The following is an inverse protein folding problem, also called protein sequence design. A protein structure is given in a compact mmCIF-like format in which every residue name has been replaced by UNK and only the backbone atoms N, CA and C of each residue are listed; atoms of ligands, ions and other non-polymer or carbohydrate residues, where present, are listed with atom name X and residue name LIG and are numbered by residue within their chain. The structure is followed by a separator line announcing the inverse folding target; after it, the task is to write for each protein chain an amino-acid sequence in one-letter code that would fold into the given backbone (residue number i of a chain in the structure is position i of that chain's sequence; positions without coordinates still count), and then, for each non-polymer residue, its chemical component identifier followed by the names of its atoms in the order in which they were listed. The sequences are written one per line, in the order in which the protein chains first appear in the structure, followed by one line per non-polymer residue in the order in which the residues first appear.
data_IF_864314090414
#
_entry.id   IF_864314090414
#
_cell.length_a   1.000
_cell.length_b   1.000
_cell.length_c   1.000
_cell.angle_alpha   90.00
_cell.angle_beta   90.00
_cell.angle_gamma   90.00
#
_symmetry.space_group_name_H-M   'P 1'
#
loop_
_entity.id
_entity.type
_entity.pdbx_description
1 polymer ?
#
# COMPACT_ATOMS: atom_id res chain seq x y z
N UNK A 1 3.88 -47.66 22.49
CA UNK A 1 2.86 -47.45 21.91
C UNK A 1 3.03 -45.42 21.60
N UNK A 2 3.49 -45.74 20.15
CA UNK A 2 2.94 -44.36 19.87
C UNK A 2 1.72 -43.51 19.67
N UNK A 3 1.76 -42.60 20.71
CA UNK A 3 0.22 -41.79 20.21
C UNK A 3 0.35 -41.06 19.34
N UNK A 4 -0.03 -41.44 17.81
CA UNK A 4 -0.97 -40.46 16.95
C UNK A 4 -1.35 -39.91 17.61
N UNK A 5 -0.92 -38.07 18.01
CA UNK A 5 -1.95 -36.94 18.05
C UNK A 5 -2.47 -36.77 16.63
N UNK A 6 -3.14 -36.92 16.34
CA UNK A 6 -3.64 -36.16 15.36
C UNK A 6 -3.23 -35.28 15.20
N UNK A 7 -2.16 -34.82 13.92
CA UNK A 7 -2.23 -33.35 13.53
C UNK A 7 -3.40 -32.63 12.73
N UNK A 8 -3.22 -31.63 13.86
CA UNK A 8 -4.52 -30.97 12.91
C UNK A 8 -4.20 -30.44 12.07
N UNK A 9 -4.46 -30.31 10.80
CA UNK A 9 -4.59 -29.92 9.59
C UNK A 9 -4.02 -28.06 9.28
N UNK A 10 -2.55 -27.93 9.03
CA UNK A 10 -2.41 -26.77 8.53
C UNK A 10 -3.64 -25.90 7.77
N UNK A 11 -3.79 -24.48 8.63
CA UNK A 11 -4.87 -23.90 7.09
C UNK A 11 -4.31 -23.21 6.37
N UNK A 12 -5.26 -23.47 4.95
CA UNK A 12 -4.37 -23.00 3.59
C UNK A 12 -4.13 -21.66 4.01
N UNK A 13 -4.86 -20.85 4.31
CA UNK A 13 -4.59 -19.16 4.51
C UNK A 13 -3.79 -18.83 6.03
N UNK A 14 -3.48 -17.38 5.93
CA UNK A 14 -3.28 -16.63 7.17
C UNK A 14 -4.26 -15.76 7.11
N UNK A 15 -5.17 -15.10 7.74
CA UNK A 15 -5.99 -14.13 8.44
C UNK A 15 -5.48 -12.97 8.81
N UNK A 16 -5.30 -11.78 8.17
CA UNK A 16 -4.67 -10.65 8.99
C UNK A 16 -5.73 -9.50 8.66
N UNK A 17 -6.35 -8.74 9.76
CA UNK A 17 -7.36 -7.91 9.71
C UNK A 17 -6.22 -6.36 9.35
N UNK A 18 -6.72 -5.23 8.46
CA UNK A 18 -6.10 -4.72 7.77
C UNK A 18 -7.19 -3.21 7.87
N UNK A 19 -6.66 -2.18 6.99
CA UNK A 19 -7.70 -1.15 6.60
C UNK A 19 -7.17 -1.32 4.96
N UNK A 20 -9.52 -1.15 4.90
CA UNK A 20 -9.37 -1.22 2.97
C UNK A 20 -9.19 0.18 2.46
N UNK A 21 -8.83 1.05 3.24
CA UNK A 21 -8.52 2.27 2.47
C UNK A 21 -7.45 3.16 3.31
N UNK A 22 -8.02 4.44 3.79
CA UNK A 22 -6.86 5.08 5.22
C UNK A 22 -7.91 4.74 6.45
N UNK A 23 -6.97 4.92 7.69
CA UNK A 23 -7.10 5.18 9.16
C UNK A 23 -8.49 5.93 9.56
N UNK A 24 -8.36 7.01 8.72
CA UNK A 24 -9.63 8.21 9.02
C UNK A 24 -10.64 7.91 8.49
N UNK A 25 -10.65 6.77 7.62
CA UNK A 25 -12.39 6.57 7.66
C UNK A 25 -13.49 5.81 8.30
N UNK A 26 -11.94 5.13 9.28
CA UNK A 26 -12.74 4.28 10.60
C UNK A 26 -13.26 5.04 11.61
N UNK A 27 -13.31 6.46 11.69
CA UNK A 27 -13.49 7.26 12.12
C UNK A 27 -15.02 8.14 11.94
N UNK A 28 -15.24 7.51 11.04
CA UNK A 28 -17.05 7.73 10.61
C UNK A 28 -17.70 6.64 10.59
N UNK A 29 -18.83 6.91 11.70
CA UNK A 29 -19.79 5.43 12.27
C UNK A 29 -20.27 4.87 10.73
N UNK A 30 -20.27 5.03 9.51
CA UNK A 30 -20.89 4.90 8.54
C UNK A 30 -19.85 4.09 7.61
N UNK A 31 -18.52 4.50 7.83
CA UNK A 31 -17.33 3.58 7.20
C UNK A 31 -16.65 2.63 8.84
N UNK A 32 -16.86 2.60 9.80
CA UNK A 32 -15.89 1.61 10.56
C UNK A 32 -16.21 0.23 9.85
N UNK A 33 -17.28 -0.36 10.07
CA UNK A 33 -17.22 -1.84 9.97
C UNK A 33 -16.71 -2.13 8.43
N UNK A 34 -16.72 -0.96 6.88
CA UNK A 34 -16.51 -1.04 5.96
C UNK A 34 -14.88 -1.08 6.09
N UNK A 35 -14.49 -0.26 6.48
CA UNK A 35 -13.07 -0.11 6.60
C UNK A 35 -11.45 -0.97 6.88
N UNK A 36 -12.45 -2.07 8.05
CA UNK A 36 -11.68 -2.75 8.69
C UNK A 36 -12.07 -3.96 7.81
N UNK A 37 -11.17 -4.62 7.35
CA UNK A 37 -10.86 -6.03 6.61
C UNK A 37 -10.26 -6.96 6.87
N UNK A 38 -10.85 -8.20 6.85
CA UNK A 38 -9.67 -9.42 6.97
C UNK A 38 -9.04 -9.45 5.17
N UNK A 39 -7.76 -9.91 5.59
CA UNK A 39 -7.29 -10.42 3.82
C UNK A 39 -6.39 -11.65 4.52
N UNK A 40 -6.81 -12.62 3.26
CA UNK A 40 -6.68 -14.21 3.50
C UNK A 40 -5.47 -13.89 2.34
N UNK A 41 -4.19 -14.46 2.92
CA UNK A 41 -2.75 -14.72 2.46
C UNK A 41 -2.70 -16.01 2.76
N UNK A 42 -2.50 -17.02 1.14
CA UNK A 42 -1.99 -18.31 1.62
C UNK A 42 -0.93 -18.53 2.44
N UNK A 43 -1.02 -19.40 3.23
CA UNK A 43 -0.12 -19.93 4.22
C UNK A 43 1.49 -20.30 4.34
N UNK A 44 2.41 -19.26 4.37
CA UNK A 44 3.45 -18.83 4.38
C UNK A 44 4.12 -20.10 5.93
N UNK A 45 4.69 -21.17 5.58
CA UNK A 45 5.41 -22.03 6.59
C UNK A 45 7.01 -21.72 7.30
N UNK A 46 7.27 -21.02 6.40
CA UNK A 46 9.18 -20.39 6.72
C UNK A 46 8.85 -19.03 6.93
N UNK A 47 7.27 -18.06 7.57
CA UNK A 47 7.43 -17.09 8.26
C UNK A 47 7.80 -16.59 9.18
N UNK A 48 8.73 -15.97 9.63
CA UNK A 48 9.59 -15.73 10.78
C UNK A 48 8.65 -14.11 11.25
N UNK A 49 9.16 -13.65 12.45
CA UNK A 49 9.04 -12.37 13.00
C UNK A 49 9.52 -11.42 12.29
N UNK A 50 8.72 -10.30 12.15
CA UNK A 50 9.20 -9.17 11.31
C UNK A 50 8.44 -8.20 10.84
N UNK A 51 7.75 -9.04 10.30
CA UNK A 51 6.96 -10.24 9.29
C UNK A 51 8.33 -10.57 7.99
N UNK A 52 8.80 -12.04 7.93
CA UNK A 52 9.67 -11.91 7.32
C UNK A 52 9.09 -13.08 6.49
N UNK A 53 9.15 -12.75 5.04
CA UNK A 53 8.84 -14.57 4.26
C UNK A 53 9.66 -14.68 3.21
N UNK A 54 9.72 -15.39 2.30
CA UNK A 54 10.51 -15.45 0.46
C UNK A 54 10.11 -14.32 -0.05
N UNK A 55 8.88 -13.43 0.38
CA UNK A 55 9.31 -12.67 -0.85
C UNK A 55 10.04 -10.95 -0.22
N UNK A 56 9.59 -11.19 1.00
CA UNK A 56 9.53 -9.55 2.04
C UNK A 56 10.39 -9.62 2.97
N UNK A 57 10.96 -8.23 3.58
CA UNK A 57 11.40 -8.39 5.20
C UNK A 57 11.10 -7.11 5.58
N UNK A 58 10.18 -7.04 6.28
CA UNK A 58 9.47 -6.13 7.24
C UNK A 58 10.75 -5.47 8.12
N UNK A 59 10.92 -4.45 8.10
CA UNK A 59 12.10 -3.84 9.10
C UNK A 59 11.93 -2.37 9.82
N UNK A 60 11.54 -2.47 10.82
CA UNK A 60 10.73 -1.54 11.63
C UNK A 60 11.34 -0.50 12.36
N UNK A 61 12.47 0.44 11.55
CA UNK A 61 13.70 1.31 11.84
C UNK A 61 12.83 2.74 11.95
N UNK A 62 12.61 3.36 12.86
CA UNK A 62 12.76 4.81 12.98
C UNK A 62 14.19 6.03 13.13
N UNK A 63 14.44 6.26 11.89
CA UNK A 63 15.84 6.55 12.24
C UNK A 63 15.03 8.41 12.78
N UNK A 64 14.16 8.76 12.25
CA UNK A 64 14.26 10.71 13.07
C UNK A 64 13.79 10.29 14.58
N UNK A 65 13.47 8.90 15.28
CA UNK A 65 13.10 8.90 16.40
C UNK A 65 13.92 8.16 17.22
N UNK A 66 15.12 7.85 16.57
CA UNK A 66 15.87 6.81 16.93
C UNK A 66 15.25 5.70 17.32
N UNK A 67 14.45 5.06 17.02
CA UNK A 67 13.54 4.12 17.18
C UNK A 67 14.00 2.97 16.36
N UNK A 68 14.01 1.69 17.26
CA UNK A 68 13.79 0.15 16.39
C UNK A 68 12.35 -0.55 17.85
N UNK A 69 11.49 -0.86 16.76
CA UNK A 69 10.45 -1.06 16.83
C UNK A 69 10.47 -2.81 17.08
N UNK A 70 9.78 -3.22 18.06
CA UNK A 70 9.90 -5.05 18.43
C UNK A 70 8.60 -5.87 17.07
N UNK A 71 9.59 -6.21 16.45
CA UNK A 71 9.13 -7.62 15.48
C UNK A 71 7.58 -8.02 15.89
N UNK A 72 6.97 -8.29 14.73
CA UNK A 72 5.78 -8.36 15.22
C UNK A 72 6.10 -9.68 14.70
N UNK A 73 5.45 -10.54 15.46
CA UNK A 73 5.05 -12.13 15.27
C UNK A 73 3.79 -12.71 14.96
N UNK A 74 3.63 -12.81 13.61
CA UNK A 74 2.22 -13.19 12.98
C UNK A 74 1.87 -14.79 13.20
N UNK A 75 2.98 -15.61 13.53
CA UNK A 75 2.50 -16.69 14.32
C UNK A 75 1.96 -17.13 15.42
N UNK A 76 2.28 -16.10 16.64
CA UNK A 76 1.58 -16.09 17.53
C UNK A 76 0.51 -16.37 17.63
N UNK A 77 0.12 -17.46 18.37
CA UNK A 77 -1.30 -18.35 19.15
C UNK A 77 -2.58 -17.12 19.07
N UNK A 78 -1.96 -16.35 19.99
CA UNK A 78 -3.29 -15.14 20.15
C UNK A 78 -3.85 -14.20 18.92
N UNK A 79 -2.44 -14.23 17.92
CA UNK A 79 -2.63 -13.47 16.56
C UNK A 79 -3.41 -14.36 15.65
N UNK A 80 -3.33 -15.84 15.77
CA UNK A 80 -3.73 -16.33 14.96
C UNK A 80 -5.25 -16.84 15.06
N UNK A 81 -5.76 -16.30 16.26
CA UNK A 81 -6.76 -17.13 16.84
C UNK A 81 -7.67 -15.48 16.81
N UNK A 82 -7.49 -14.47 16.39
CA UNK A 82 -8.26 -13.00 15.82
C UNK A 82 -7.77 -12.34 14.84
N UNK A 83 -7.25 -13.33 14.02
CA UNK A 83 -6.73 -12.67 12.24
C UNK A 83 -5.65 -11.85 12.76
N UNK A 84 -4.51 -11.78 13.33
CA UNK A 84 -3.82 -10.55 13.67
C UNK A 84 -4.06 -9.40 14.69
N UNK A 85 -2.90 -8.67 14.65
CA UNK A 85 -3.36 -7.34 15.42
C UNK A 85 -4.79 -6.16 15.19
N UNK A 86 -5.31 -6.08 15.79
CA UNK A 86 -6.39 -4.91 15.73
C UNK A 86 -6.15 -4.10 15.10
N UNK A 87 -6.36 -2.93 14.23
CA UNK A 87 -6.40 -2.35 13.15
C UNK A 87 -6.28 -1.01 14.46
N UNK A 88 -4.75 -0.10 14.02
CA UNK A 88 -4.79 0.90 15.23
C UNK A 88 -3.60 1.48 14.77
N UNK A 89 -3.59 2.83 14.28
CA UNK A 89 -2.70 3.99 14.14
C UNK A 89 -1.77 3.91 15.45
N UNK A 90 -1.94 3.75 16.24
CA UNK A 90 -1.02 3.71 17.71
C UNK A 90 0.14 2.71 17.53
N UNK A 91 0.35 1.27 16.73
CA UNK A 91 0.73 0.16 17.17
C UNK A 91 1.03 -0.10 15.87
N UNK A 92 3.00 -0.05 16.40
CA UNK A 92 3.52 -0.31 15.31
C UNK A 92 3.90 -1.79 14.74
N UNK A 93 3.63 -2.60 15.49
CA UNK A 93 2.96 -4.10 15.08
C UNK A 93 2.08 -4.30 14.21
N UNK A 94 1.05 -3.39 14.05
CA UNK A 94 -0.44 -3.25 13.24
C UNK A 94 0.40 -2.93 12.08
N UNK A 95 1.34 -1.35 12.06
CA UNK A 95 1.97 -1.10 10.89
C UNK A 95 2.67 -2.19 10.01
N UNK A 96 3.06 -2.95 10.75
CA UNK A 96 3.85 -4.35 10.45
C UNK A 96 2.82 -4.72 9.76
N UNK A 97 1.99 -5.38 10.29
CA UNK A 97 1.23 -6.36 9.67
C UNK A 97 0.57 -5.94 8.68
N UNK A 98 0.23 -4.57 8.50
CA UNK A 98 -0.85 -3.67 7.53
C UNK A 98 0.03 -3.92 6.16
N UNK A 99 1.64 -3.15 6.12
CA UNK A 99 2.42 -3.36 4.90
C UNK A 99 2.87 -4.62 4.74
N UNK A 100 2.75 -5.69 5.38
CA UNK A 100 3.40 -7.44 5.32
C UNK A 100 1.79 -8.07 3.87
N UNK A 101 0.74 -7.75 5.00
CA UNK A 101 -0.45 -8.06 4.17
C UNK A 101 -0.97 -7.42 2.84
N UNK A 102 -1.05 -5.86 2.88
CA UNK A 102 -1.20 -5.65 1.36
C UNK A 102 0.48 -5.74 0.24
N UNK A 103 0.91 -5.63 0.99
CA UNK A 103 2.10 -6.26 0.12
C UNK A 103 2.05 -7.52 -0.80
N UNK A 104 1.97 -7.90 0.22
CA UNK A 104 1.90 -9.80 -0.12
C UNK A 104 0.72 -9.94 -0.69
N UNK A 105 -0.55 -9.35 -0.81
CA UNK A 105 -1.81 -9.03 -2.10
C UNK A 105 -1.35 -8.76 -2.77
N UNK A 106 -0.80 -7.49 -3.31
CA UNK A 106 -0.35 -7.36 -4.27
C UNK A 106 0.62 -7.96 -5.09
N UNK A 107 1.59 -8.71 -4.54
CA UNK A 107 2.35 -9.66 -4.94
C UNK A 107 1.46 -11.01 -5.59
N UNK A 108 0.19 -11.34 -5.21
CA UNK A 108 -0.41 -11.97 -4.97
C UNK A 108 -0.86 -11.89 -6.28
N UNK A 109 -2.00 -10.61 -6.77
CA UNK A 109 -2.22 -10.24 -8.07
C UNK A 109 -1.19 -10.30 -8.85
N UNK A 110 -0.28 -9.97 -9.34
CA UNK A 110 0.56 -9.90 -10.00
C UNK A 110 1.13 -11.60 -10.53
N UNK A 111 1.44 -12.17 -9.71
CA UNK A 111 1.63 -13.41 -9.77
C UNK A 111 0.57 -14.58 -10.65
N UNK A 112 -0.51 -14.14 -10.34
CA UNK A 112 -2.06 -14.46 -10.89
C UNK A 112 -2.29 -14.65 -11.95
N UNK A 113 -1.64 -12.84 -12.80
CA UNK A 113 -1.86 -12.37 -13.46
C UNK A 113 -0.87 -13.13 -14.54
N UNK A 114 0.01 -13.22 -13.91
CA UNK A 114 1.80 -13.27 -14.67
C UNK A 114 2.09 -15.08 -14.71
N UNK A 115 0.90 -15.91 -14.18
CA UNK A 115 1.05 -17.14 -14.36
C UNK A 115 2.02 -17.51 -13.45
N UNK A 116 3.28 -16.72 -13.01
CA UNK A 116 4.76 -17.04 -12.14
C UNK A 116 5.03 -16.47 -11.35
N UNK A 117 6.13 -16.53 -10.52
CA UNK A 117 6.45 -15.67 -9.37
C UNK A 117 6.96 -14.47 -9.72
N UNK A 118 6.92 -13.86 -9.54
CA UNK A 118 7.71 -12.38 -8.90
C UNK A 118 8.64 -12.56 -8.96
N UNK A 119 9.95 -11.81 -9.38
CA UNK A 119 11.14 -11.91 -8.96
C UNK A 119 11.39 -10.12 -8.44
N UNK A 120 12.44 -9.66 -7.72
CA UNK A 120 12.55 -8.33 -7.54
C UNK A 120 13.77 -8.19 -8.58
N UNK A 121 14.03 -6.80 -9.00
CA UNK A 121 14.98 -6.25 -9.77
C UNK A 121 16.11 -6.32 -9.13
N UNK A 122 17.66 -6.74 -9.77
CA UNK A 122 18.67 -7.55 -9.04
C UNK A 122 19.56 -6.36 -8.57
N UNK A 123 20.31 -6.13 -7.81
CA UNK A 123 21.30 -5.45 -7.55
C UNK A 123 22.15 -5.06 -8.56
N UNK A 124 23.10 -3.87 -8.83
CA UNK A 124 24.02 -3.78 -9.75
C UNK A 124 25.25 -3.60 -8.20
N UNK A 125 26.24 -4.30 -8.23
CA UNK A 125 27.28 -4.17 -7.59
C UNK A 125 28.89 -3.99 -8.51
N UNK A 126 29.20 -3.51 -8.14
CA UNK A 126 30.69 -3.09 -8.60
C UNK A 126 31.84 -4.43 -8.06
N UNK A 127 32.01 -5.25 -9.03
CA UNK A 127 33.40 -5.78 -8.05
C UNK A 127 33.85 -5.70 -9.09
N UNK A 128 35.53 -6.57 -8.70
CA UNK A 128 36.66 -6.60 -9.67
C UNK A 128 36.86 -7.00 -11.21
N UNK A 129 35.63 -7.27 -11.74
CA UNK A 129 35.80 -8.18 -13.20
C UNK A 129 34.43 -6.96 -13.91
N UNK A 130 33.58 -6.13 -12.72
CA UNK A 130 32.88 -5.05 -13.56
C UNK A 130 31.58 -5.26 -12.75
N UNK A 131 30.70 -4.65 -13.31
CA UNK A 131 29.48 -4.56 -13.14
C UNK A 131 28.53 -5.98 -13.32
N UNK A 132 28.14 -6.46 -12.23
CA UNK A 132 27.28 -7.73 -11.76
C UNK A 132 26.19 -7.61 -11.23
N UNK A 133 24.89 -8.16 -11.97
CA UNK A 133 23.47 -8.76 -11.48
C UNK A 133 23.30 -9.38 -9.77
N UNK A 134 23.36 -8.35 -9.16
CA UNK A 134 23.42 -9.57 -7.68
C UNK A 134 21.83 -10.07 -7.21
N UNK A 135 21.57 -11.02 -7.51
CA UNK A 135 19.86 -11.58 -7.27
C UNK A 135 20.00 -10.96 -5.57
N UNK A 136 18.39 -10.52 -5.77
CA UNK A 136 17.50 -9.95 -4.49
C UNK A 136 16.29 -10.54 -4.13
N UNK A 137 16.84 -11.32 -3.31
CA UNK A 137 15.76 -12.72 -2.23
C UNK A 137 14.66 -11.60 -2.00
N UNK A 138 15.19 -10.70 -0.95
CA UNK A 138 13.43 -9.56 -0.08
C UNK A 138 13.78 -8.55 -0.75
N UNK A 139 12.45 -7.84 -0.72
CA UNK A 139 12.01 -6.35 -0.45
C UNK A 139 12.31 -5.58 0.35
N UNK A 140 12.91 -4.98 0.99
CA UNK A 140 12.80 -4.62 2.27
C UNK A 140 11.60 -3.71 2.75
N UNK A 141 10.95 -3.12 3.75
CA UNK A 141 9.73 -2.49 3.79
C UNK A 141 9.69 -1.96 4.95
N UNK A 142 9.72 -0.50 5.22
CA UNK A 142 10.49 -0.04 6.32
C UNK A 142 9.30 1.38 6.49
N UNK A 143 8.39 0.67 7.34
CA UNK A 143 7.07 1.57 7.79
C UNK A 143 7.44 2.96 8.22
N UNK A 144 8.21 3.38 8.72
CA UNK A 144 8.84 4.67 10.04
C UNK A 144 10.16 5.09 9.00
N UNK A 145 10.37 4.59 7.83
CA UNK A 145 11.72 5.00 7.47
C UNK A 145 11.89 6.47 7.39
N UNK A 146 10.89 7.27 7.18
CA UNK A 146 10.82 8.95 7.06
C UNK A 146 9.39 9.78 7.73
N UNK A 147 10.43 11.02 8.70
CA UNK A 147 9.24 11.61 9.19
C UNK A 147 8.86 13.16 7.84
N UNK A 148 8.45 12.66 7.14
CA UNK A 148 8.02 13.47 5.86
C UNK A 148 6.87 12.75 5.66
N UNK A 149 5.68 13.80 4.71
CA UNK A 149 4.88 13.45 4.13
C UNK A 149 4.99 13.27 2.51
N UNK A 150 5.88 11.83 2.52
CA UNK A 150 6.17 11.00 1.28
C UNK A 150 6.13 9.45 1.76
N UNK A 151 6.26 8.52 0.52
CA UNK A 151 6.32 7.39 0.43
C UNK A 151 7.24 7.63 -0.64
N UNK A 152 8.01 6.02 -1.23
CA UNK A 152 8.35 5.52 -1.84
C UNK A 152 9.10 4.09 -2.46
N UNK A 153 9.09 3.34 -3.31
CA UNK A 153 10.26 2.75 -3.60
C UNK A 153 11.67 2.99 -4.03
N UNK A 154 12.70 2.22 -3.49
CA UNK A 154 14.18 2.61 -3.66
C UNK A 154 14.63 1.87 -4.39
N UNK A 155 14.58 2.22 -5.91
CA UNK A 155 15.46 1.16 -7.22
C UNK A 155 16.67 0.78 -6.14
N UNK A 156 17.38 2.03 -6.28
CA UNK A 156 18.89 1.85 -5.52
C UNK A 156 19.04 0.87 -4.28
N UNK A 157 18.05 1.16 -3.17
CA UNK A 157 17.99 0.11 -1.84
C UNK A 157 16.96 -0.93 -1.96
N UNK A 158 16.22 -1.51 -3.46
CA UNK A 158 15.58 -2.87 -3.31
C UNK A 158 14.77 -2.87 -2.31
N UNK A 159 14.19 -1.64 -2.07
CA UNK A 159 13.12 -1.05 -0.42
C UNK A 159 12.47 -0.39 -1.03
N UNK A 160 10.94 -0.42 -0.10
CA UNK A 160 9.63 0.45 0.48
C UNK A 160 10.00 0.92 1.31
N UNK A 161 9.85 2.31 1.08
CA UNK A 161 9.97 2.92 2.51
C UNK A 161 8.68 4.37 2.94
N UNK A 162 7.88 4.31 3.72
CA UNK A 162 7.20 4.81 4.24
C UNK A 162 7.36 5.49 4.87
N UNK A 163 6.61 7.13 4.86
CA UNK A 163 7.07 8.03 5.87
C UNK A 163 5.88 8.38 7.03
N UNK A 164 6.10 9.21 8.05
CA UNK A 164 4.28 9.81 8.88
C UNK A 164 4.94 11.19 9.12
N UNK A 165 4.18 11.89 9.38
CA UNK A 165 3.76 13.50 9.15
C UNK A 165 2.70 14.13 10.21
N UNK A 166 2.81 15.18 10.32
CA UNK A 166 1.94 15.92 11.26
C UNK A 166 0.86 16.45 10.45
N UNK A 167 -0.47 16.38 10.27
CA UNK A 167 -1.54 16.75 9.65
C UNK A 167 -1.68 17.97 9.79
N UNK A 168 -1.77 19.06 8.95
CA UNK A 168 -2.00 20.25 8.07
C UNK A 168 -3.02 21.22 9.14
N UNK A 169 -2.50 21.85 10.34
CA UNK A 169 -3.43 22.75 10.77
C UNK A 169 -4.46 23.20 10.13
N UNK A 170 -4.57 23.44 8.77
CA UNK A 170 -5.55 24.98 7.75
C UNK A 170 -6.07 23.87 7.42
N UNK A 171 -5.60 21.80 7.75
CA UNK A 171 -6.47 20.80 6.77
C UNK A 171 -7.94 20.97 6.93
N UNK A 172 -8.35 20.91 6.28
CA UNK A 172 -10.38 20.56 5.99
C UNK A 172 -10.42 19.18 6.35
N UNK A 173 -11.47 18.62 6.81
CA UNK A 173 -11.91 17.48 7.04
C UNK A 173 -11.81 15.91 8.47
N UNK A 174 -11.69 14.97 7.90
CA UNK A 174 -11.85 14.41 9.69
C UNK A 174 -10.72 14.29 10.03
N UNK A 175 -9.09 14.61 9.85
CA UNK A 175 -7.84 14.29 10.42
C UNK A 175 -8.04 16.34 11.23
N UNK A 176 -7.65 15.57 12.78
CA UNK A 176 -6.92 16.55 13.98
C UNK A 176 -6.06 17.06 13.13
N UNK A 177 -6.20 18.69 13.86
CA UNK A 177 -4.92 19.03 13.69
C UNK A 177 -3.88 18.84 14.08
N UNK A 178 -2.69 18.64 13.58
CA UNK A 178 -1.18 17.63 14.04
C UNK A 178 -1.28 16.89 14.94
N UNK A 179 -2.64 15.61 14.31
CA UNK A 179 -1.94 14.16 14.47
C UNK A 179 -0.95 13.88 13.49
N UNK A 180 -0.85 12.72 13.75
CA UNK A 180 0.41 12.04 13.04
C UNK A 180 -0.55 11.07 12.22
N UNK A 181 -0.05 11.23 10.66
CA UNK A 181 -0.50 10.22 9.76
C UNK A 181 0.78 9.82 9.20
N UNK A 182 0.56 8.57 8.89
CA UNK A 182 1.21 7.28 8.57
C UNK A 182 0.84 6.76 7.53
N UNK A 183 1.80 6.43 6.43
CA UNK A 183 1.93 6.62 4.85
C UNK A 183 1.39 5.13 4.88
N UNK A 184 2.29 4.34 5.63
CA UNK A 184 2.27 2.51 5.70
C UNK A 184 0.97 2.52 6.08
N UNK A 185 -0.05 3.26 6.51
CA UNK A 185 -1.72 2.94 6.45
C UNK A 185 -1.88 2.84 5.94
N UNK A 186 -2.03 3.34 5.13
CA UNK A 186 -2.89 3.61 3.89
C UNK A 186 -2.52 2.37 2.92
N UNK A 187 -3.62 1.87 2.40
CA UNK A 187 -4.00 0.69 1.69
C UNK A 187 -3.43 0.85 0.28
N UNK A 188 -4.06 2.18 -0.50
CA UNK A 188 -3.53 2.84 -1.70
C UNK A 188 -1.93 3.02 -2.02
N UNK A 189 -1.39 4.05 -1.08
CA UNK A 189 -0.16 3.87 -1.11
C UNK A 189 0.80 2.71 -0.89
N UNK A 190 0.60 1.61 0.03
CA UNK A 190 1.23 0.58 -0.05
C UNK A 190 1.32 -0.36 -0.68
N UNK A 191 0.00 -0.48 -1.95
CA UNK A 191 -0.02 -1.18 -2.83
C UNK A 191 0.75 -0.69 -4.34
N UNK A 192 0.29 1.16 -4.28
CA UNK A 192 1.39 1.81 -4.84
C UNK A 192 2.63 1.80 -5.18
N UNK A 193 3.46 1.95 -3.86
CA UNK A 193 4.97 1.61 -4.07
C UNK A 193 5.40 -0.01 -4.24
N UNK A 194 4.54 -0.94 -3.79
CA UNK A 194 4.76 -2.16 -3.96
C UNK A 194 4.67 -2.45 -5.75
N UNK A 195 3.79 -1.79 -6.32
CA UNK A 195 3.26 -1.81 -7.89
C UNK A 195 4.92 -1.30 -8.55
N UNK A 196 5.49 -0.28 -8.55
CA UNK A 196 6.62 0.15 -8.50
C UNK A 196 7.82 -0.71 -8.66
N UNK A 197 7.72 -1.43 -7.46
CA UNK A 197 9.16 -2.36 -7.04
C UNK A 197 8.83 -3.47 -8.12
N UNK A 198 7.42 -4.04 -8.71
CA UNK A 198 7.27 -5.14 -8.98
C UNK A 198 7.24 -4.85 -10.81
N UNK A 199 6.98 -3.49 -11.15
CA UNK A 199 7.21 -3.20 -12.27
C UNK A 199 8.85 -3.15 -12.81
N UNK A 200 9.69 -2.76 -11.40
CA UNK A 200 11.16 -2.98 -11.94
C UNK A 200 12.00 -4.03 -12.11
N UNK A 201 11.38 -5.34 -11.22
CA UNK A 201 11.11 -6.73 -11.24
C UNK A 201 10.79 -7.29 -12.53
N UNK A 202 10.42 -6.41 -13.52
CA UNK A 202 9.40 -7.31 -14.55
C UNK A 202 10.22 -7.27 -15.58
N UNK A 203 10.89 -5.98 -15.98
CA UNK A 203 11.82 -5.62 -17.08
C UNK A 203 12.58 -4.35 -16.19
N UNK A 204 14.07 -4.52 -16.45
CA UNK A 204 15.08 -3.64 -15.84
C UNK A 204 15.34 -2.27 -16.37
N UNK A 205 14.71 -2.00 -17.44
CA UNK A 205 14.41 -0.56 -18.08
C UNK A 205 13.25 -0.20 -17.89
N UNK A 206 12.26 -0.78 -17.51
CA UNK A 206 10.80 -0.01 -16.98
C UNK A 206 11.34 0.93 -16.49
N UNK A 207 12.07 1.49 -15.40
CA UNK A 207 12.45 2.08 -14.38
C UNK A 207 13.35 3.79 -14.90
N UNK A 208 13.73 3.27 -16.07
CA UNK A 208 15.35 3.81 -16.60
C UNK A 208 14.39 5.32 -17.55
N UNK A 209 14.68 6.72 -16.90
CA UNK A 209 14.19 7.58 -17.16
C UNK A 209 14.38 8.40 -18.39
N UNK A 210 13.89 7.55 -19.65
CA UNK A 210 14.30 7.70 -21.02
C UNK A 210 13.68 9.14 -21.46
N UNK A 211 12.47 9.20 -21.38
CA UNK A 211 11.80 10.36 -21.33
C UNK A 211 10.46 10.34 -20.46
N UNK A 212 10.01 11.62 -20.71
CA UNK A 212 8.93 11.94 -19.53
C UNK A 212 7.43 10.23 -19.25
N UNK A 213 7.33 9.84 -20.30
CA UNK A 213 6.51 9.11 -20.71
C UNK A 213 6.04 7.94 -19.78
N UNK A 214 7.72 7.31 -18.99
CA UNK A 214 8.23 5.86 -18.73
C UNK A 214 7.68 6.14 -17.20
N UNK A 215 7.50 7.45 -16.49
CA UNK A 215 7.55 8.00 -15.19
C UNK A 215 6.00 7.76 -14.96
N UNK A 216 5.13 8.56 -16.44
CA UNK A 216 3.48 8.82 -16.25
C UNK A 216 3.21 7.53 -16.31
N UNK A 217 3.67 6.80 -17.58
CA UNK A 217 3.23 5.19 -17.21
C UNK A 217 3.27 4.21 -15.74
N UNK A 218 4.72 4.87 -15.51
CA UNK A 218 4.59 4.19 -13.93
C UNK A 218 3.54 4.40 -12.84
N UNK A 219 3.48 6.03 -12.79
CA UNK A 219 2.20 6.44 -11.75
C UNK A 219 0.97 5.72 -12.19
N UNK A 220 0.68 6.04 -13.52
CA UNK A 220 -0.85 5.38 -13.52
C UNK A 220 -1.19 4.23 -13.41
N UNK A 221 0.11 3.46 -14.28
CA UNK A 221 -0.20 1.57 -13.92
C UNK A 221 -0.38 1.61 -12.19
N UNK A 222 0.77 1.83 -11.06
CA UNK A 222 0.52 1.99 -9.59
C UNK A 222 -0.54 2.47 -9.15
N UNK A 223 -1.66 3.92 -9.86
CA UNK A 223 -2.49 4.42 -9.00
C UNK A 223 -3.43 3.44 -9.70
N UNK A 224 -3.63 2.67 -11.06
CA UNK A 224 -5.02 1.36 -11.55
C UNK A 224 -4.89 0.67 -10.63
N UNK A 225 -3.62 -0.11 -10.12
CA UNK A 225 -3.76 -1.16 -9.57
C UNK A 225 -4.39 -1.14 -8.08
N UNK A 226 -3.58 -0.06 -7.38
CA UNK A 226 -4.12 0.69 -6.17
C UNK A 226 -6.01 0.80 -6.21
N UNK A 227 -6.21 1.03 -6.76
CA UNK A 227 -7.97 1.71 -7.23
C UNK A 227 -8.44 0.16 -7.47
N UNK A 228 -7.97 -1.00 -8.42
CA UNK A 228 -8.60 -2.43 -8.59
C UNK A 228 -8.49 -2.55 -7.46
N UNK A 229 -7.23 -2.43 -6.12
CA UNK A 229 -7.58 -3.80 -4.75
C UNK A 229 -8.85 -3.52 -4.19
N UNK A 230 -9.04 -2.31 -4.36
CA UNK A 230 -10.53 -1.96 -3.77
C UNK A 230 -11.58 -2.69 -4.17
N UNK A 231 -11.78 -3.40 -5.63
CA UNK A 231 -13.06 -3.66 -5.86
C UNK A 231 -12.57 -5.25 -5.02
N UNK A 232 -11.60 -5.44 -4.81
CA UNK A 232 -11.38 -7.18 -4.21
C UNK A 232 -12.18 -7.21 -2.83
N UNK A 233 -12.51 -6.23 -2.47
CA UNK A 233 -12.98 -6.31 -0.82
C UNK A 233 -14.86 -6.12 -1.37
N UNK A 234 -15.80 -7.39 -0.75
CA UNK A 234 -17.10 -7.31 -1.38
C UNK A 234 -17.71 -6.40 -0.88
N UNK A 235 -17.54 -6.05 0.90
CA UNK A 235 -17.92 -5.49 1.76
C UNK A 235 -17.81 -3.77 1.27
N UNK A 236 -16.87 -3.45 0.90
CA UNK A 236 -16.74 -2.08 0.19
C UNK A 236 -17.47 -1.70 -1.03
N UNK A 237 -17.04 -3.28 -1.97
CA UNK A 237 -18.02 -2.87 -3.02
C UNK A 237 -19.25 -2.73 -3.06
N UNK A 238 -20.18 -3.36 -2.12
CA UNK A 238 -21.41 -3.36 -2.13
C UNK A 238 -21.95 -1.81 -1.62
N UNK A 239 -21.11 -1.43 -0.32
CA UNK A 239 -21.49 -0.18 0.56
C UNK A 239 -21.23 1.44 -0.82
N UNK A 240 -20.40 0.76 -1.71
CA UNK A 240 -20.08 1.65 -2.14
C UNK A 240 -21.27 1.82 -4.06
N UNK A 241 -21.74 0.64 -4.34
CA UNK A 241 -22.74 0.57 -5.45
C UNK A 241 -24.00 0.78 -4.57
N UNK A 242 -24.24 0.78 -3.63
CA UNK A 242 -25.23 1.06 -2.90
C UNK A 242 -25.51 2.45 -2.42
N UNK A 243 -24.23 3.09 -2.16
CA UNK A 243 -24.44 4.56 -1.91
C UNK A 243 -24.58 5.17 -3.59
N UNK A 244 -23.99 4.83 -4.01
CA UNK A 244 -23.95 5.65 -5.55
C UNK A 244 -25.46 5.24 -6.75
N UNK A 245 -25.73 4.17 -6.15
CA UNK A 245 -27.24 3.62 -6.75
C UNK A 245 -26.56 2.79 -7.94
N UNK A 246 -25.71 2.71 -7.80
CA UNK A 246 -24.66 1.55 -9.44
C UNK A 246 -24.27 2.93 -9.99
N UNK A 247 -24.28 4.20 -9.75
CA UNK A 247 -23.89 4.88 -10.51
C UNK A 247 -22.20 5.73 -10.41
N UNK A 248 -21.02 4.99 -10.62
CA UNK A 248 -19.76 5.12 -10.54
C UNK A 248 -18.94 6.20 -11.09
N UNK A 249 -19.56 7.03 -11.70
CA UNK A 249 -19.58 8.31 -12.51
C UNK A 249 -19.88 9.54 -11.23
N UNK A 250 -20.89 9.17 -10.23
CA UNK A 250 -20.80 9.97 -9.15
C UNK A 250 -19.45 9.61 -7.70
N UNK A 251 -19.32 10.77 -7.37
CA UNK A 251 -18.31 10.47 -6.66
C UNK A 251 -18.31 9.46 -5.57
N UNK A 252 -16.94 9.15 -5.14
CA UNK A 252 -16.86 7.52 -4.43
C UNK A 252 -15.60 6.89 -4.54
N UNK A 253 -15.41 6.70 -3.15
CA UNK A 253 -14.09 6.00 -2.55
C UNK A 253 -13.30 4.79 -3.68
N UNK A 254 -13.77 4.15 -4.12
CA UNK A 254 -13.22 3.30 -5.27
C UNK A 254 -13.10 4.00 -6.01
N UNK A 255 -12.91 5.37 -6.32
CA UNK A 255 -12.44 6.61 -7.21
C UNK A 255 -11.17 7.32 -7.04
N UNK A 256 -11.02 6.91 -5.38
CA UNK A 256 -10.14 8.22 -4.57
C UNK A 256 -9.02 6.98 -4.22
N UNK A 257 -7.54 7.99 -4.23
CA UNK A 257 -6.42 7.34 -3.90
C UNK A 257 -5.92 8.16 -2.30
N UNK A 258 -5.44 7.43 -1.98
CA UNK A 258 -4.68 7.99 -0.32
C UNK A 258 -5.52 9.21 0.26
N UNK A 259 -6.54 9.02 0.75
CA UNK A 259 -7.63 10.10 1.26
C UNK A 259 -7.23 10.88 2.22
N UNK A 260 -7.02 10.04 3.36
CA UNK A 260 -6.20 10.45 4.71
C UNK A 260 -4.55 11.43 4.23
N UNK A 261 -4.21 11.01 3.59
CA UNK A 261 -3.35 12.03 3.33
C UNK A 261 -3.12 13.24 2.49
N UNK A 262 -4.09 12.58 1.46
CA UNK A 262 -4.60 14.23 1.34
C UNK A 262 -5.38 15.51 1.26
N UNK A 263 -5.76 14.67 2.26
CA UNK A 263 -6.80 15.90 3.73
C UNK A 263 -5.08 16.21 4.22
N UNK A 264 -4.33 15.48 4.86
CA UNK A 264 -3.60 15.98 6.08
C UNK A 264 -2.79 17.17 5.71
N UNK A 265 -2.28 16.77 4.15
CA UNK A 265 -1.44 18.03 3.32
C UNK A 265 -2.71 19.47 2.85
N UNK A 266 -3.70 19.08 3.18
CA UNK A 266 -4.20 20.45 3.01
C UNK A 266 -5.00 20.20 2.13
N UNK A 267 -5.02 19.29 1.13
CA UNK A 267 -6.29 19.30 0.11
C UNK A 267 -7.82 19.08 0.51
N UNK A 268 -8.89 19.09 -0.48
CA UNK A 268 -10.24 19.07 0.30
C UNK A 268 -10.58 17.47 0.26
N UNK A 269 -10.17 16.82 -0.37
CA UNK A 269 -9.90 14.94 -0.58
C UNK A 269 -8.85 14.04 -0.63
N UNK A 270 -9.03 13.04 -1.39
CA UNK A 270 -7.93 12.17 -1.61
C UNK A 270 -6.71 13.38 -2.66
N UNK A 271 -5.47 12.38 -2.14
CA UNK A 271 -4.16 12.87 -2.71
C UNK A 271 -4.20 12.96 -4.38
N UNK A 272 -5.31 11.54 -4.90
CA UNK A 272 -5.59 11.51 -6.52
C UNK A 272 -7.51 11.15 -6.53
N UNK A 273 -7.83 11.69 -7.20
CA UNK A 273 -9.33 10.91 -7.68
C UNK A 273 -9.03 10.66 -9.43
N UNK A 274 -9.73 9.42 -9.89
CA UNK A 274 -9.65 9.48 -11.10
C UNK A 274 -10.88 9.70 -11.82
N UNK A 275 -11.92 10.00 -11.14
CA UNK A 275 -12.82 10.37 -11.44
C UNK A 275 -13.50 11.87 -11.46
N UNK A 276 -12.82 12.65 -10.71
CA UNK A 276 -13.07 14.29 -10.30
C UNK A 276 -11.93 14.93 -9.93
N UNK A 277 -12.38 16.13 -9.12
CA UNK A 277 -11.61 17.08 -8.47
C UNK A 277 -12.52 17.79 -7.88
N UNK A 278 -11.95 18.68 -6.45
CA UNK A 278 -12.35 19.61 -5.68
C UNK A 278 -12.25 21.04 -6.44
N UNK A 279 -12.70 21.57 -6.28
CA UNK A 279 -12.35 23.19 -6.40
C UNK A 279 -12.03 24.08 -5.20
N UNK A 280 -11.40 25.43 -5.13
CA UNK A 280 -11.18 25.54 -4.42
C UNK A 280 -12.25 26.08 -3.39
N UNK A 281 -13.31 25.57 -3.43
CA UNK A 281 -14.46 26.37 -2.57
C UNK A 281 -14.72 24.57 -1.35
N UNK A 282 -14.20 23.72 -2.05
CA UNK A 282 -14.38 22.16 -1.90
C UNK A 282 -15.59 21.62 -2.35
N UNK A 283 -15.87 22.28 -3.65
CA UNK A 283 -17.01 21.23 -4.18
C UNK A 283 -16.28 20.32 -5.11
N UNK A 284 -16.96 19.28 -5.39
CA UNK A 284 -16.41 18.05 -6.26
C UNK A 284 -16.89 18.20 -7.41
N UNK A 285 -16.37 18.38 -8.34
CA UNK A 285 -16.54 18.06 -9.51
C UNK A 285 -16.38 17.18 -10.50
N UNK A 286 -17.13 16.48 -11.35
CA UNK A 286 -16.53 15.48 -12.24
C UNK A 286 -15.56 15.77 -13.31
N UNK A 287 -14.11 14.95 -13.51
CA UNK A 287 -13.33 15.57 -14.53
C UNK A 287 -13.31 14.83 -16.09
N UNK A 288 -13.57 15.24 -16.74
CA UNK A 288 -13.72 14.28 -18.30
C UNK A 288 -12.05 14.16 -18.57
N UNK A 289 -11.66 13.29 -18.97
CA UNK A 289 -10.26 13.11 -19.95
C UNK A 289 -10.16 13.99 -21.16
N UNK A 290 -8.95 14.77 -21.25
CA UNK A 290 -8.51 15.90 -22.20
C UNK A 290 -7.51 15.38 -22.71
N UNK A 291 -7.95 14.58 -24.14
CA UNK A 291 -6.38 14.01 -24.58
C UNK A 291 -5.68 15.00 -25.03
N UNK A 292 -5.87 16.10 -25.44
CA UNK A 292 -4.78 17.19 -25.56
C UNK A 292 -3.71 17.78 -24.83
N UNK A 293 -4.47 17.47 -23.36
CA UNK A 293 -3.50 17.57 -21.83
C UNK A 293 -2.09 16.88 -21.75
N UNK A 294 -2.19 15.71 -22.47
CA UNK A 294 -1.19 14.79 -22.50
C UNK A 294 0.33 15.28 -22.77
N UNK A 295 0.28 16.37 -24.13
CA UNK A 295 1.56 16.90 -24.43
C UNK A 295 1.52 17.98 -23.50
N UNK A 296 0.88 18.77 -22.64
CA UNK A 296 1.16 19.55 -22.08
C UNK A 296 1.64 20.07 -20.69
N UNK A 297 2.11 18.93 -19.74
CA UNK A 297 2.37 18.30 -18.92
C UNK A 297 3.81 17.67 -18.68
N UNK A 298 4.79 17.77 -18.06
CA UNK A 298 6.23 17.16 -18.15
C UNK A 298 5.60 16.19 -16.09
N UNK A 299 4.75 17.20 -15.25
CA UNK A 299 4.68 16.41 -14.65
C UNK A 299 4.10 14.75 -14.34
N UNK A 300 4.63 13.67 -13.96
CA UNK A 300 3.76 12.16 -13.79
C UNK A 300 3.01 11.78 -13.74
N UNK A 301 2.01 12.43 -12.40
CA UNK A 301 0.87 11.69 -12.06
C UNK A 301 -0.06 12.52 -12.86
N UNK A 302 0.19 13.74 -13.30
CA UNK A 302 -0.78 14.55 -13.99
C UNK A 302 -0.93 13.75 -15.48
N UNK A 303 0.15 13.03 -16.40
CA UNK A 303 0.36 12.89 -17.47
C UNK A 303 -0.09 11.57 -17.88
N UNK A 304 -0.15 10.83 -16.86
CA UNK A 304 -0.48 9.52 -16.71
C UNK A 304 -1.96 8.98 -16.32
#
# INVERSE_FOLDING_TARGET
MSSDIPQVPRPLNRRLRAFAFDPILSRSIDMYEINEVTIELPWEETLQAGPVDDYIEVVDVDPASRAFYAPADLNHAYLLAQDGYPPSEGNPQFHQQMVYAVVRTTIGHFEQALGRRALWSPRLVLTGDGWEDVFVERLRVYPHALREANAYYSPAKKALLFGYFAASPAGGGLNLPGETVFACLSHDIVAHETTHALLDGLHRRFIEPSNVDVWALHEAFADIVALFQHFTYPEVLRDQIARTQGRLEDQNLLGELAYQFGQAIGRYGALRSALGAYDETGTWHRTQPDPQAIGRTSEPHARG
#
